data_IF_531484430998
#
_entry.id   IF_531484430998
#
_cell.length_a   1.000
_cell.length_b   1.000
_cell.length_c   1.000
_cell.angle_alpha   90.00
_cell.angle_beta   90.00
_cell.angle_gamma   90.00
#
_symmetry.space_group_name_H-M   'P 1'
#
loop_
_entity.id
_entity.type
_entity.pdbx_description
1 polymer ?
#
# COMPACT_ATOMS: atom_id res chain seq x y z
N UNK A 1 21.14 -21.96 -13.71
CA UNK A 1 20.02 -22.41 -12.98
C UNK A 1 18.77 -23.28 -13.41
N UNK A 2 18.57 -24.36 -13.12
CA UNK A 2 18.03 -25.07 -13.95
C UNK A 2 16.79 -24.95 -14.44
N UNK A 3 16.06 -25.33 -15.11
CA UNK A 3 14.45 -24.66 -15.55
C UNK A 3 13.64 -25.17 -14.61
N UNK A 4 13.96 -26.57 -14.59
CA UNK A 4 13.13 -27.39 -13.66
C UNK A 4 12.46 -27.37 -11.79
N UNK A 5 13.91 -26.59 -11.38
CA UNK A 5 14.11 -25.87 -9.78
C UNK A 5 13.27 -24.43 -9.88
N UNK A 6 13.33 -24.01 -10.76
CA UNK A 6 11.96 -22.57 -11.20
C UNK A 6 10.66 -22.62 -11.39
N UNK A 7 10.43 -24.20 -12.26
CA UNK A 7 8.72 -24.75 -12.79
C UNK A 7 8.47 -25.45 -10.95
N UNK A 8 9.25 -25.91 -10.25
CA UNK A 8 8.92 -26.75 -8.96
C UNK A 8 9.17 -25.41 -7.51
N UNK A 9 9.27 -24.25 -7.66
CA UNK A 9 9.35 -23.01 -6.84
C UNK A 9 7.99 -22.57 -7.20
N UNK A 10 7.71 -22.80 -8.52
CA UNK A 10 6.63 -21.91 -8.72
C UNK A 10 5.42 -22.55 -8.35
N UNK A 11 5.43 -24.40 -8.57
CA UNK A 11 4.09 -25.39 -8.04
C UNK A 11 4.11 -25.16 -6.63
N UNK A 12 5.34 -24.78 -5.80
CA UNK A 12 5.30 -24.75 -4.21
C UNK A 12 4.65 -23.78 -3.96
N UNK A 13 5.04 -22.51 -4.47
CA UNK A 13 4.25 -21.05 -3.96
C UNK A 13 2.87 -20.92 -4.74
N UNK A 14 2.43 -21.58 -5.87
CA UNK A 14 1.15 -21.83 -6.12
C UNK A 14 0.31 -23.16 -5.56
N UNK A 15 1.56 -23.53 -4.60
CA UNK A 15 0.54 -24.80 -3.00
C UNK A 15 0.45 -23.81 -1.72
N UNK A 16 1.09 -22.84 -2.14
CA UNK A 16 0.86 -21.72 -0.36
C UNK A 16 0.11 -20.71 -1.07
N UNK A 17 -0.84 -21.52 0.08
CA UNK A 17 -2.38 -20.55 0.14
C UNK A 17 -1.88 -19.56 1.23
N UNK A 18 -2.02 -18.31 0.85
CA UNK A 18 -1.54 -17.24 1.67
C UNK A 18 -2.72 -16.84 2.28
N UNK A 19 -3.42 -17.24 3.64
CA UNK A 19 -4.39 -16.92 4.13
C UNK A 19 -4.77 -16.24 5.63
N UNK A 20 -3.23 -16.09 6.14
CA UNK A 20 -3.09 -14.76 7.38
C UNK A 20 -1.95 -14.15 6.70
N UNK A 21 -2.63 -12.74 6.83
CA UNK A 21 -1.62 -11.72 6.50
C UNK A 21 -1.44 -10.61 7.47
N UNK A 22 -0.29 -10.06 7.95
CA UNK A 22 0.23 -8.63 8.51
C UNK A 22 0.17 -8.23 7.53
N UNK A 23 -0.52 -6.71 7.29
CA UNK A 23 -0.47 -5.17 6.72
C UNK A 23 -0.12 -4.46 7.32
N UNK A 24 0.67 -3.26 6.51
CA UNK A 24 1.65 -2.52 6.90
C UNK A 24 0.82 -1.05 5.85
N UNK A 25 0.59 -0.52 6.62
CA UNK A 25 0.42 1.22 5.83
C UNK A 25 1.27 1.98 6.48
N UNK A 26 2.17 2.71 5.48
CA UNK A 26 3.06 4.21 6.35
C UNK A 26 3.25 4.98 4.87
N UNK A 27 2.37 4.92 3.89
CA UNK A 27 2.83 5.74 2.31
C UNK A 27 2.79 7.07 3.12
N UNK A 28 1.60 7.46 3.78
CA UNK A 28 1.16 8.60 4.05
C UNK A 28 1.28 8.94 5.84
N UNK A 29 0.04 10.05 5.94
CA UNK A 29 0.13 10.65 7.34
C UNK A 29 -0.60 9.38 8.39
N UNK A 30 -0.95 8.48 7.39
CA UNK A 30 -1.65 7.04 7.98
C UNK A 30 -0.69 6.22 8.32
N UNK A 31 -0.81 6.31 9.78
CA UNK A 31 0.25 4.83 10.34
C UNK A 31 -0.48 3.86 10.71
N UNK A 32 -0.73 2.31 10.43
CA UNK A 32 -1.47 1.62 10.66
C UNK A 32 -0.64 0.22 10.33
N UNK A 33 -1.35 -1.15 10.90
CA UNK A 33 -1.31 -2.61 11.05
C UNK A 33 -2.55 -3.19 10.99
N UNK A 34 -2.84 -4.38 10.13
CA UNK A 34 -3.63 -4.65 10.11
C UNK A 34 -3.29 -6.23 10.05
N UNK A 35 -4.66 -7.18 10.76
CA UNK A 35 -4.25 -8.81 10.46
C UNK A 35 -5.73 -9.35 9.48
N UNK A 36 -5.69 -9.97 8.59
CA UNK A 36 -6.36 -9.74 7.41
C UNK A 36 -5.99 -11.83 7.26
N UNK A 37 -7.28 -12.32 7.29
CA UNK A 37 -7.14 -14.03 7.30
C UNK A 37 -8.46 -14.15 6.12
N UNK A 38 -8.04 -14.57 4.94
CA UNK A 38 -8.42 -14.35 3.80
C UNK A 38 -9.51 -12.95 3.49
N UNK A 39 -10.53 -12.76 3.11
CA UNK A 39 -11.49 -11.73 3.20
C UNK A 39 -11.88 -11.46 4.29
N UNK A 40 -11.39 -11.66 5.62
CA UNK A 40 -12.17 -10.86 6.82
C UNK A 40 -10.67 -10.36 7.68
N UNK A 41 -11.24 -9.12 7.64
CA UNK A 41 -10.60 -8.43 8.87
C UNK A 41 -10.35 -8.36 10.50
N UNK A 42 -9.60 -9.35 10.61
CA UNK A 42 -9.68 -9.76 12.23
C UNK A 42 -9.34 -8.41 13.08
N UNK A 43 -8.29 -7.91 12.57
CA UNK A 43 -7.55 -6.77 13.66
C UNK A 43 -7.21 -5.82 12.66
N UNK A 44 -7.53 -4.92 13.25
CA UNK A 44 -6.72 -2.97 12.71
C UNK A 44 -6.77 -2.03 13.84
N UNK A 45 -5.11 -1.89 13.39
CA UNK A 45 -4.64 -0.62 14.56
C UNK A 45 -4.01 0.45 13.37
N UNK A 46 -5.08 1.74 13.57
CA UNK A 46 -4.65 2.67 12.49
C UNK A 46 -4.31 4.07 13.11
N UNK A 47 -3.48 5.11 12.99
CA UNK A 47 -4.28 6.50 13.54
C UNK A 47 -3.49 7.27 12.80
N UNK A 48 -3.95 8.17 12.06
CA UNK A 48 -3.55 9.91 11.64
C UNK A 48 -2.67 10.51 12.95
N UNK A 49 -1.01 10.15 12.10
CA UNK A 49 0.21 10.75 12.56
C UNK A 49 0.89 11.77 11.88
N UNK A 50 1.40 12.85 12.77
CA UNK A 50 2.99 12.79 11.49
C UNK A 50 3.97 12.96 11.95
N UNK A 51 4.55 12.38 11.58
CA UNK A 51 5.95 11.79 11.79
C UNK A 51 6.71 11.46 12.98
N UNK A 52 5.82 10.11 13.09
CA UNK A 52 5.60 9.19 14.48
C UNK A 52 5.94 7.85 14.18
N UNK A 53 5.77 7.91 12.44
CA UNK A 53 5.90 5.96 12.03
C UNK A 53 6.11 5.18 12.77
N UNK A 54 8.04 5.74 12.64
CA UNK A 54 8.71 4.32 13.33
C UNK A 54 8.49 4.57 14.85
N UNK A 55 8.14 5.51 15.35
CA UNK A 55 7.97 5.19 16.92
C UNK A 55 6.81 4.39 17.43
N UNK A 56 5.40 4.24 16.59
CA UNK A 56 4.38 3.98 16.74
C UNK A 56 4.08 2.60 16.15
N UNK A 57 5.18 2.52 14.73
CA UNK A 57 4.27 1.10 14.00
C UNK A 57 4.92 -0.26 15.00
N UNK A 58 5.92 -0.07 15.18
CA UNK A 58 5.91 -1.40 16.29
C UNK A 58 4.71 -1.96 17.28
N UNK A 59 4.52 -0.87 18.06
CA UNK A 59 3.53 -0.88 19.01
C UNK A 59 1.83 -1.08 17.65
N UNK A 60 1.76 -0.66 17.19
CA UNK A 60 0.74 -1.09 16.31
C UNK A 60 0.30 -2.46 15.51
N UNK A 61 1.50 -2.84 15.30
CA UNK A 61 2.17 -4.56 14.77
C UNK A 61 1.55 -5.28 16.40
N UNK A 62 1.94 -5.29 16.96
CA UNK A 62 2.10 -5.72 18.48
C UNK A 62 0.07 -5.91 18.70
N UNK A 63 0.02 -4.89 19.22
CA UNK A 63 -1.46 -4.60 19.41
C UNK A 63 -2.64 -5.05 18.08
N UNK A 64 -2.19 -4.97 16.75
CA UNK A 64 -3.22 -5.86 15.51
C UNK A 64 -2.88 -7.35 16.05
N UNK A 65 -1.85 -7.73 16.09
CA UNK A 65 -1.54 -9.51 16.43
C UNK A 65 -1.77 -9.50 17.72
N UNK A 66 -2.02 -9.49 18.60
CA UNK A 66 -2.58 -9.33 20.28
C UNK A 66 -4.17 -9.83 20.03
N UNK A 67 -4.71 -7.94 19.69
CA UNK A 67 -6.23 -8.25 19.33
C UNK A 67 -7.12 -9.38 18.17
N UNK A 68 -6.27 -10.11 17.07
CA UNK A 68 -6.37 -11.12 16.76
C UNK A 68 -6.13 -12.44 17.33
N UNK A 69 -5.50 -12.25 17.90
CA UNK A 69 -4.74 -14.05 19.13
C UNK A 69 -3.77 -14.33 17.60
N UNK A 70 -3.10 -14.31 17.30
CA UNK A 70 -1.94 -14.44 16.87
C UNK A 70 -1.15 -14.04 16.59
N UNK A 71 0.14 -14.99 16.51
CA UNK A 71 1.83 -14.39 16.47
C UNK A 71 2.42 -13.82 15.05
N UNK A 72 3.79 -13.77 14.96
CA UNK A 72 4.22 -13.57 13.70
C UNK A 72 4.59 -14.86 12.94
N UNK A 73 4.91 -16.16 14.02
CA UNK A 73 4.98 -17.27 13.61
C UNK A 73 3.52 -17.67 12.69
N UNK A 74 2.65 -17.41 12.95
CA UNK A 74 1.07 -18.26 12.61
C UNK A 74 1.05 -17.32 10.99
N UNK A 75 1.62 -16.28 10.58
CA UNK A 75 0.80 -15.49 9.69
C UNK A 75 1.93 -16.46 8.21
N UNK A 76 1.55 -16.30 7.01
CA UNK A 76 1.57 -16.77 5.73
C UNK A 76 2.37 -16.02 4.83
N UNK A 77 2.08 -14.44 5.28
CA UNK A 77 2.98 -13.24 4.71
C UNK A 77 2.78 -12.11 5.41
N UNK A 78 3.95 -11.07 4.67
CA UNK A 78 3.64 -9.47 5.07
C UNK A 78 3.24 -8.61 4.20
N UNK A 79 2.11 -7.90 4.15
CA UNK A 79 1.52 -7.12 3.20
C UNK A 79 2.32 -5.63 3.26
N UNK A 80 2.76 -4.88 2.24
CA UNK A 80 3.10 -3.31 2.82
C UNK A 80 2.66 -2.55 1.61
N UNK A 81 2.31 -1.10 2.03
CA UNK A 81 1.92 -0.55 1.25
C UNK A 81 3.69 0.32 0.18
N UNK A 82 3.61 0.45 -0.76
CA UNK A 82 4.84 0.37 -1.37
C UNK A 82 5.15 1.63 -2.32
N UNK A 83 4.59 2.45 -2.12
CA UNK A 83 3.63 4.12 -2.91
C UNK A 83 2.86 3.66 -4.40
N UNK A 84 2.43 5.06 -4.56
CA UNK A 84 2.99 6.62 -4.21
C UNK A 84 3.21 6.85 -2.76
N UNK A 85 3.78 7.35 -2.41
CA UNK A 85 3.47 8.17 -0.89
C UNK A 85 4.95 8.94 -0.15
N UNK A 86 4.77 9.05 0.70
CA UNK A 86 6.57 9.53 1.05
C UNK A 86 7.31 9.21 1.44
N UNK A 87 8.15 9.60 0.86
CA UNK A 87 9.69 8.72 1.04
C UNK A 87 10.04 8.14 2.70
N UNK A 88 9.60 8.80 3.48
CA UNK A 88 10.30 8.63 4.66
C UNK A 88 9.11 7.77 4.88
N UNK A 89 8.03 7.35 5.09
CA UNK A 89 6.94 6.44 5.53
C UNK A 89 7.04 5.03 4.98
N UNK A 90 7.35 5.19 3.11
CA UNK A 90 7.35 3.91 2.51
C UNK A 90 9.01 2.95 3.26
N UNK A 91 9.89 3.84 3.50
CA UNK A 91 11.36 3.49 4.00
C UNK A 91 10.97 2.71 5.71
N UNK A 92 10.01 3.23 6.12
CA UNK A 92 9.75 2.82 7.30
C UNK A 92 9.14 1.35 7.59
N UNK A 93 8.17 1.56 6.61
CA UNK A 93 6.73 0.48 6.51
C UNK A 93 7.62 -0.57 5.96
N UNK A 94 8.32 -0.57 4.82
CA UNK A 94 9.35 -1.90 3.89
C UNK A 94 10.57 -2.28 4.70
N UNK A 95 11.15 -1.09 5.72
CA UNK A 95 12.26 -1.85 6.59
C UNK A 95 11.14 -2.88 7.41
N UNK A 96 10.24 -2.09 8.28
CA UNK A 96 9.69 -3.28 9.38
C UNK A 96 9.09 -4.24 8.82
N UNK A 97 8.78 -4.32 7.49
CA UNK A 97 7.86 -5.49 6.77
C UNK A 97 9.11 -6.25 6.70
N UNK A 98 10.62 -6.10 6.26
CA UNK A 98 11.74 -7.14 5.50
C UNK A 98 12.10 -7.30 6.74
N UNK A 99 12.58 -6.46 8.21
CA UNK A 99 13.08 -7.32 9.42
C UNK A 99 12.28 -8.15 9.66
N UNK A 100 10.58 -8.18 9.94
CA UNK A 100 10.26 -8.82 10.10
C UNK A 100 9.63 -10.92 8.98
N UNK A 101 9.74 -10.16 8.24
CA UNK A 101 10.06 -11.36 6.43
C UNK A 101 11.40 -12.21 6.80
N UNK A 102 12.17 -11.61 7.21
CA UNK A 102 13.40 -12.28 7.51
C UNK A 102 13.53 -12.81 8.76
N UNK A 103 12.82 -12.83 9.69
CA UNK A 103 13.48 -13.13 10.74
C UNK A 103 12.42 -14.56 11.02
N UNK A 104 11.43 -14.81 9.96
CA UNK A 104 10.27 -15.61 10.37
C UNK A 104 10.32 -16.38 8.84
N UNK A 105 11.25 -16.27 8.18
CA UNK A 105 11.43 -16.83 6.66
C UNK A 105 10.07 -16.25 6.12
N UNK A 106 9.42 -15.46 5.72
CA UNK A 106 7.92 -15.23 5.55
C UNK A 106 7.91 -14.16 4.07
N UNK A 107 7.23 -14.48 3.39
CA UNK A 107 7.34 -13.59 2.13
C UNK A 107 6.97 -12.12 1.89
N UNK A 108 7.04 -11.51 1.07
CA UNK A 108 5.98 -9.85 1.39
C UNK A 108 5.04 -10.01 0.04
N UNK A 109 4.20 -9.54 0.33
CA UNK A 109 3.42 -8.84 -0.87
C UNK A 109 3.12 -7.77 -1.02
N UNK A 110 3.89 -6.80 -1.87
CA UNK A 110 3.79 -5.58 -2.10
C UNK A 110 2.94 -4.73 -2.77
N UNK A 111 1.99 -3.97 -2.57
CA UNK A 111 0.89 -3.36 -2.36
C UNK A 111 1.10 -2.22 -3.24
N UNK A 112 0.30 -1.66 -4.11
CA UNK A 112 0.49 -0.21 -5.03
C UNK A 112 -0.79 0.62 -3.83
N UNK A 113 0.05 1.71 -3.06
CA UNK A 113 -1.07 2.76 -2.26
C UNK A 113 -2.14 2.94 -3.21
N UNK A 114 -2.05 3.88 -4.00
CA UNK A 114 -3.28 4.00 -4.83
C UNK A 114 -4.69 2.73 -5.01
N UNK A 115 -4.12 1.78 -5.68
CA UNK A 115 -5.06 1.01 -5.78
C UNK A 115 -5.41 0.19 -4.23
N UNK A 116 -5.21 0.03 -3.08
CA UNK A 116 -5.56 -0.07 -1.54
C UNK A 116 -6.61 0.99 -1.40
N UNK A 117 -6.28 2.23 -1.85
CA UNK A 117 -7.06 3.67 -1.54
C UNK A 117 -8.79 2.91 -2.41
N UNK A 118 -8.31 2.84 -3.79
CA UNK A 118 -9.41 2.29 -4.52
C UNK A 118 -10.48 1.45 -3.93
N UNK A 119 -9.50 0.16 -3.27
CA UNK A 119 -10.25 -1.20 -3.01
C UNK A 119 -11.29 -0.27 -1.64
N UNK A 120 -10.89 0.63 -0.71
CA UNK A 120 -11.84 0.66 0.07
C UNK A 120 -13.08 1.70 -0.39
N UNK A 121 -13.12 2.44 -1.88
CA UNK A 121 -14.04 2.63 -2.26
C UNK A 121 -14.85 1.87 -3.24
N UNK A 122 -14.78 0.51 -3.34
CA UNK A 122 -15.16 -0.45 -4.00
C UNK A 122 -16.67 -0.03 -4.51
N UNK A 123 -17.64 0.09 -3.56
CA UNK A 123 -18.80 0.39 -4.14
C UNK A 123 -19.17 1.39 -4.95
N UNK A 124 -18.20 2.27 -5.02
CA UNK A 124 -18.98 3.71 -5.90
C UNK A 124 -17.54 3.27 -7.18
N UNK A 125 -16.25 1.91 -6.79
CA UNK A 125 -15.41 1.84 -8.33
C UNK A 125 -14.83 3.18 -8.90
N UNK A 126 -14.23 3.89 -8.56
CA UNK A 126 -13.33 4.79 -8.84
C UNK A 126 -12.51 4.62 -9.89
N UNK A 127 -12.53 5.07 -11.08
CA UNK A 127 -11.79 5.29 -11.92
C UNK A 127 -10.24 5.54 -12.13
N UNK A 128 -10.10 6.74 -11.12
CA UNK A 128 -9.09 7.97 -11.23
C UNK A 128 -8.97 7.79 -9.33
N UNK A 129 -7.69 7.91 -9.11
CA UNK A 129 -6.82 8.42 -7.57
C UNK A 129 -5.79 9.33 -7.75
N UNK A 130 -5.90 9.92 -7.08
CA UNK A 130 -5.29 11.54 -7.23
C UNK A 130 -4.88 11.55 -5.38
N UNK A 131 -3.42 11.61 -5.14
CA UNK A 131 -2.94 11.89 -3.66
C UNK A 131 -2.11 12.85 -3.86
N UNK A 132 -1.97 13.77 -2.66
CA UNK A 132 -0.84 14.73 -2.80
C UNK A 132 0.48 14.05 -2.35
N UNK A 133 1.40 14.87 -3.17
CA UNK A 133 2.64 14.62 -2.89
C UNK A 133 3.80 15.93 -2.56
N UNK A 134 3.88 16.90 -2.81
CA UNK A 134 4.01 18.33 -1.90
C UNK A 134 3.98 19.24 -2.89
N UNK A 135 3.97 20.43 -2.39
CA UNK A 135 4.08 21.77 -3.30
C UNK A 135 2.29 22.05 -3.81
N UNK A 136 2.69 21.89 -5.75
CA UNK A 136 1.38 21.86 -6.10
C UNK A 136 1.66 20.12 -7.16
N UNK A 137 2.53 19.28 -6.55
CA UNK A 137 2.32 17.73 -7.23
C UNK A 137 1.24 16.98 -6.88
N UNK A 138 0.62 16.26 -7.51
CA UNK A 138 0.35 15.66 -6.73
C UNK A 138 0.95 14.09 -7.44
N UNK A 139 0.27 12.52 -6.92
CA UNK A 139 0.59 11.34 -7.33
C UNK A 139 -1.01 10.67 -8.31
N UNK A 140 -1.00 10.29 -9.45
CA UNK A 140 -2.00 10.15 -10.36
C UNK A 140 -2.38 9.04 -10.75
N UNK A 141 -2.63 7.77 -10.77
CA UNK A 141 -3.30 6.71 -11.50
C UNK A 141 -4.84 6.12 -12.03
N UNK A 142 -4.74 5.45 -12.51
CA UNK A 142 -5.59 4.63 -13.50
C UNK A 142 -6.29 3.86 -12.85
N UNK A 143 -7.53 2.95 -13.23
CA UNK A 143 -8.20 1.92 -12.70
C UNK A 143 -8.80 1.09 -13.42
N UNK A 144 -9.14 0.35 -13.61
CA UNK A 144 -10.55 -0.76 -14.78
C UNK A 144 -10.92 -1.50 -13.25
N UNK A 145 -12.67 -1.95 -13.17
CA UNK A 145 -12.32 -3.06 -11.94
C UNK A 145 -13.19 -4.27 -12.82
N UNK A 146 -12.81 -4.95 -11.94
CA UNK A 146 -12.77 -6.53 -12.29
C UNK A 146 -13.02 -7.83 -11.41
N UNK A 147 -14.51 -8.48 -11.38
CA UNK A 147 -14.60 -8.90 -9.92
C UNK A 147 -14.34 -7.76 -8.89
N UNK A 148 -15.39 -7.03 -8.50
CA UNK A 148 -15.25 -5.83 -7.84
C UNK A 148 -13.88 -5.48 -7.31
N UNK A 149 -12.51 -5.60 -7.58
CA UNK A 149 -11.09 -5.51 -7.82
C UNK A 149 -10.44 -4.44 -8.31
N UNK A 150 -9.80 -3.43 -7.92
CA UNK A 150 -9.12 -2.17 -8.84
C UNK A 150 -8.19 -2.85 -9.43
N UNK A 151 -7.97 -3.33 -10.49
CA UNK A 151 -7.01 -3.64 -11.16
C UNK A 151 -6.27 -1.89 -12.45
N UNK A 152 -4.78 -1.87 -11.74
CA UNK A 152 -4.01 -0.74 -11.84
C UNK A 152 -3.73 -1.04 -13.68
N UNK A 153 -4.29 0.11 -14.42
CA UNK A 153 -4.07 0.23 -15.65
C UNK A 153 -2.57 0.77 -16.06
N UNK A 154 -1.68 1.41 -15.74
CA UNK A 154 -0.49 1.85 -15.91
C UNK A 154 0.30 2.13 -14.30
N UNK A 155 1.62 2.67 -14.50
CA UNK A 155 2.47 2.82 -13.28
C UNK A 155 1.90 4.35 -13.01
N UNK A 156 1.69 4.83 -11.86
CA UNK A 156 1.14 6.07 -11.49
C UNK A 156 2.34 6.99 -11.72
N UNK A 157 1.56 8.21 -12.04
CA UNK A 157 2.26 9.46 -12.33
C UNK A 157 2.49 10.27 -11.33
N UNK A 158 2.98 11.34 -11.60
CA UNK A 158 3.59 12.55 -10.70
C UNK A 158 3.42 13.56 -11.75
N UNK A 159 2.97 14.37 -11.09
CA UNK A 159 2.84 15.99 -11.86
C UNK A 159 2.40 17.22 -10.98
N UNK A 160 2.53 18.35 -11.70
CA UNK A 160 1.99 19.47 -11.27
C UNK A 160 0.14 19.31 -11.15
N UNK A 161 -1.14 19.82 -10.99
CA UNK A 161 -2.09 19.70 -10.77
C UNK A 161 -2.94 19.88 -11.94
N UNK A 162 -2.53 20.59 -12.29
CA UNK A 162 -2.62 21.76 -13.75
C UNK A 162 -2.73 20.33 -14.69
N UNK A 163 -1.43 19.74 -15.01
CA UNK A 163 -1.68 18.99 -15.88
C UNK A 163 -2.76 17.81 -16.44
N UNK A 164 -3.41 17.39 -14.82
CA UNK A 164 -4.08 16.38 -14.66
C UNK A 164 -5.46 16.79 -14.86
N UNK A 165 -5.82 18.36 -14.28
CA UNK A 165 -7.24 18.69 -13.86
C UNK A 165 -8.30 18.39 -15.20
N UNK A 166 -7.91 18.78 -16.28
CA UNK A 166 -9.14 18.04 -17.10
C UNK A 166 -9.32 16.57 -17.17
N UNK A 167 -8.53 15.59 -16.75
CA UNK A 167 -8.39 14.17 -16.52
C UNK A 167 -9.15 13.77 -15.01
N UNK A 168 -9.37 14.54 -14.26
CA UNK A 168 -10.64 15.11 -12.61
C UNK A 168 -12.09 14.92 -12.89
N UNK A 169 -12.38 13.82 -12.24
CA UNK A 169 -13.96 13.51 -12.77
C UNK A 169 -14.47 13.53 -11.36
N UNK A 170 -16.23 13.33 -11.53
CA UNK A 170 -16.48 12.93 -9.95
C UNK A 170 -16.54 11.14 -9.92
N UNK A 171 -15.88 10.38 -10.47
CA UNK A 171 -15.58 8.90 -10.46
C UNK A 171 -13.85 9.22 -9.95
N UNK A 172 -12.95 10.19 -9.94
CA UNK A 172 -11.87 10.49 -9.02
C UNK A 172 -11.50 10.91 -7.38
N UNK A 173 -11.34 9.74 -6.66
CA UNK A 173 -10.66 9.88 -5.62
C UNK A 173 -9.87 10.70 -5.23
N UNK A 174 -9.46 11.36 -3.91
CA UNK A 174 -8.25 11.81 -3.48
C UNK A 174 -7.90 11.75 -1.97
N UNK A 175 -6.75 12.42 -1.70
CA UNK A 175 -6.42 12.12 -0.85
C UNK A 175 -5.26 13.29 -0.02
N UNK A 176 -5.59 13.81 0.73
CA UNK A 176 -4.89 15.41 1.51
C UNK A 176 -4.78 16.12 -0.26
N UNK A 177 -5.41 16.42 -0.77
CA UNK A 177 -5.80 17.39 -2.01
C UNK A 177 -6.14 18.64 -2.04
N UNK A 178 -6.93 19.12 -1.02
CA UNK A 178 -8.20 19.80 -0.95
C UNK A 178 -7.21 21.21 -0.72
N UNK A 179 -5.98 21.23 -0.69
CA UNK A 179 -5.53 22.75 -0.58
C UNK A 179 -5.06 23.07 -1.88
N UNK A 180 -5.00 21.81 -3.03
CA UNK A 180 -4.62 22.65 -4.03
C UNK A 180 -6.19 22.21 -5.20
N UNK A 181 -6.69 21.64 -4.92
CA UNK A 181 -7.82 21.23 -6.09
C UNK A 181 -8.92 22.02 -5.28
N UNK A 182 -9.77 22.62 -5.95
CA UNK A 182 -10.65 24.07 -6.38
C UNK A 182 -11.70 23.03 -5.97
N UNK A 183 -12.26 22.26 -6.43
CA UNK A 183 -13.37 21.67 -6.53
C UNK A 183 -13.42 20.35 -5.72
N UNK A 184 -11.93 20.14 -4.83
CA UNK A 184 -11.77 18.59 -4.17
C UNK A 184 -12.73 18.07 -3.32
N UNK A 185 -13.89 19.28 -2.79
CA UNK A 185 -14.94 18.38 -2.47
C UNK A 185 -15.95 17.61 -3.38
N UNK A 186 -16.42 17.95 -4.53
CA UNK A 186 -16.88 17.07 -5.56
C UNK A 186 -16.20 15.66 -6.07
N UNK A 187 -14.73 15.38 -5.09
CA UNK A 187 -14.04 14.39 -5.34
C UNK A 187 -14.96 13.23 -4.27
N UNK A 188 -14.01 11.47 -4.73
CA UNK A 188 -14.36 11.17 -3.41
C UNK A 188 -13.17 11.07 -2.24
N UNK A 189 -13.80 11.14 -1.19
CA UNK A 189 -12.79 11.56 0.03
C UNK A 189 -12.10 9.88 -0.16
N UNK A 190 -10.89 9.30 0.15
CA UNK A 190 -10.68 8.13 0.66
C UNK A 190 -9.33 8.15 0.90
N UNK A 191 -8.84 7.55 2.23
CA UNK A 191 -8.19 6.79 3.16
C UNK A 191 -7.00 5.80 2.54
N UNK A 192 -5.31 5.91 2.82
CA UNK A 192 -4.59 4.83 2.99
C UNK A 192 -5.32 4.10 4.44
N UNK A 193 -5.21 2.70 4.23
CA UNK A 193 -5.41 1.76 5.58
C UNK A 193 -4.43 0.88 5.16
N UNK A 194 -4.40 0.07 6.23
CA UNK A 194 -3.90 -1.31 6.74
C UNK A 194 -4.68 -2.47 6.00
N UNK A 195 -5.77 -2.10 6.58
CA UNK A 195 -6.62 -3.18 6.31
C UNK A 195 -7.29 -3.54 4.50
N UNK A 196 -7.27 -2.45 3.79
CA UNK A 196 -7.34 -2.65 2.17
C UNK A 196 -5.87 -2.74 1.69
N UNK A 197 -4.72 -2.95 2.28
CA UNK A 197 -3.92 -3.06 1.83
C UNK A 197 -3.57 -4.53 2.05
N UNK A 198 -4.09 -5.02 3.88
CA UNK A 198 -3.95 -7.12 3.73
C UNK A 198 -4.87 -7.14 3.00
N UNK A 199 -6.19 -6.52 2.59
CA UNK A 199 -7.64 -7.08 1.57
C UNK A 199 -6.91 -7.32 0.25
N UNK A 200 -6.36 -6.18 -0.32
CA UNK A 200 -5.79 -6.31 -1.53
C UNK A 200 -4.72 -7.21 -1.67
N UNK A 201 -3.68 -7.38 -0.82
CA UNK A 201 -3.08 -8.48 -1.10
C UNK A 201 -3.16 -9.81 -0.87
N UNK A 202 -4.16 -10.49 -0.36
CA UNK A 202 -4.67 -11.64 -0.23
C UNK A 202 -5.41 -11.98 -2.09
N UNK A 203 -5.89 -11.07 -2.36
CA UNK A 203 -6.69 -11.09 -3.53
C UNK A 203 -5.70 -11.02 -4.90
N UNK A 204 -4.78 -10.36 -4.61
CA UNK A 204 -3.29 -10.37 -5.72
C UNK A 204 -2.11 -11.16 -5.02
N UNK A 205 -2.07 -11.83 -3.40
CA UNK A 205 -1.01 -12.50 -3.85
C UNK A 205 -0.08 -13.68 -4.73
N UNK A 206 -1.17 -14.63 -5.48
CA UNK A 206 -0.37 -15.18 -6.23
C UNK A 206 0.55 -14.60 -7.49
N UNK A 207 0.00 -12.92 -7.61
CA UNK A 207 0.57 -12.14 -8.79
C UNK A 207 1.63 -11.43 -7.99
N UNK A 208 1.38 -10.86 -7.39
CA UNK A 208 2.74 -9.98 -6.19
C UNK A 208 3.67 -10.63 -4.84
N UNK A 209 3.22 -11.42 -4.88
CA UNK A 209 4.14 -12.13 -3.63
C UNK A 209 5.71 -12.50 -4.67
N UNK A 210 6.69 -12.15 -3.12
CA UNK A 210 8.09 -11.74 -3.59
C UNK A 210 8.10 -12.55 -2.14
N UNK A 211 9.33 -14.17 -2.25
CA UNK A 211 9.72 -14.79 -1.71
C UNK A 211 10.48 -14.56 -1.05
N UNK A 212 11.69 -13.83 -1.55
CA UNK A 212 13.05 -13.50 -0.93
C UNK A 212 13.26 -11.90 -1.26
N UNK A 213 12.73 -11.06 -0.57
CA UNK A 213 12.27 -9.43 -0.69
C UNK A 213 13.08 -8.36 -0.37
N UNK A 214 14.58 -9.23 -0.35
CA UNK A 214 15.51 -8.26 -0.12
C UNK A 214 16.13 -7.38 -0.83
N UNK A 215 15.79 -7.61 -2.19
CA UNK A 215 15.79 -6.34 -3.38
C UNK A 215 14.63 -5.41 -3.41
N UNK A 216 13.83 -5.65 -2.72
CA UNK A 216 12.30 -4.74 -2.90
C UNK A 216 12.55 -3.40 -2.49
N UNK A 217 12.60 -2.27 -3.65
CA UNK A 217 12.81 -0.99 -2.93
C UNK A 217 11.14 -0.25 -3.22
N UNK A 218 10.71 0.78 -2.68
CA UNK A 218 9.23 0.97 -2.58
C UNK A 218 9.41 2.12 -3.88
N UNK A 219 8.40 2.29 -4.68
CA UNK A 219 7.84 2.36 -6.14
C UNK A 219 8.63 4.21 -5.67
N UNK A 220 9.95 4.96 -6.11
CA UNK A 220 9.71 6.00 -6.09
C UNK A 220 9.61 6.68 -7.10
N UNK A 221 8.43 7.44 -7.22
CA UNK A 221 8.01 8.17 -8.77
C UNK A 221 8.15 9.46 -8.80
N UNK A 222 8.43 9.98 -7.58
CA UNK A 222 9.00 11.89 -7.44
C UNK A 222 10.17 11.56 -7.32
N UNK A 223 11.34 12.27 -8.00
CA UNK A 223 12.54 12.48 -7.87
C UNK A 223 13.11 12.80 -6.42
N UNK A 224 13.77 12.43 -5.59
CA UNK A 224 14.07 13.32 -4.47
C UNK A 224 14.63 14.84 -4.59
N UNK A 225 13.83 16.31 -4.66
CA UNK A 225 14.39 17.47 -4.98
C UNK A 225 14.68 17.86 -3.42
N UNK A 226 16.27 17.58 -3.69
CA UNK A 226 16.87 18.18 -2.30
C UNK A 226 16.67 19.89 -2.35
N UNK A 227 16.01 20.06 -1.45
CA UNK A 227 15.94 21.76 -1.30
C UNK A 227 17.06 22.52 -1.21
N UNK A 228 17.68 22.88 -2.03
CA UNK A 228 18.94 23.98 -1.39
C UNK A 228 18.03 24.90 -1.49
N UNK A 229 18.35 25.08 0.24
CA UNK A 229 18.22 26.41 0.75
C UNK A 229 19.76 27.23 0.74
N UNK A 230 19.65 27.99 -0.10
CA UNK A 230 21.12 28.78 -0.11
C UNK A 230 20.96 29.76 1.44
N UNK A 231 21.69 29.20 2.13
CA UNK A 231 22.06 30.31 3.24
C UNK A 231 22.66 31.38 2.52
#
# INVERSE_FOLDING_TARGET
>A
MDIRTVDRLRLLVYLMKIDLILAIETSSTICGAAVIEKENTLSVVEKLTNRKHAEILPEFIETALEKSQKTVGDLDAIAVSIGPGTFTGLRIGLGTAKGLAYSHDLPIVPVPTLASMALGLQKKTPEKGISFSHGKRIFYQEFNWKNNLPNVMDKPMVGDIDEFREKLSSSTFQWNCESIVTDANSLLGAKPSAENVGLLAYYYSDKWLIEKPYDLVPEYIAPFEMNNKKI
#
